data_IF_667307362107
#
_entry.id   IF_667307362107
#
_cell.length_a   1.000
_cell.length_b   1.000
_cell.length_c   1.000
_cell.angle_alpha   90.00
_cell.angle_beta   90.00
_cell.angle_gamma   90.00
#
_symmetry.space_group_name_H-M   'P 1'
#
loop_
_entity.id
_entity.type
_entity.pdbx_description
1 polymer ?
#
# COMPACT_ATOMS: atom_id res chain seq x y z
N UNK A 1 6.04 15.64 4.08
CA UNK A 1 5.54 15.67 5.47
C UNK A 1 4.67 16.35 6.27
N UNK A 2 4.44 16.52 7.38
CA UNK A 2 3.10 16.70 7.88
C UNK A 2 3.05 17.11 9.68
N UNK A 3 2.39 17.85 10.17
CA UNK A 3 2.26 18.18 11.42
C UNK A 3 1.68 17.05 12.23
N UNK A 4 2.27 16.96 13.50
CA UNK A 4 1.48 16.53 14.79
C UNK A 4 1.75 17.40 15.89
N UNK A 5 0.71 17.65 16.60
CA UNK A 5 1.32 18.25 18.13
C UNK A 5 0.75 17.24 19.03
N UNK A 6 1.69 17.06 20.46
CA UNK A 6 1.46 16.05 21.70
C UNK A 6 1.51 17.13 22.73
N UNK A 7 0.45 17.31 23.63
CA UNK A 7 0.68 17.13 25.10
C UNK A 7 0.93 16.13 25.69
N UNK A 8 1.23 15.80 26.90
CA UNK A 8 1.65 14.51 27.67
C UNK A 8 1.47 15.54 29.25
N UNK A 9 1.22 14.74 29.64
CA UNK A 9 0.95 15.17 31.61
C UNK A 9 0.17 14.06 32.66
N UNK A 10 0.07 14.95 33.63
CA UNK A 10 -0.86 14.28 34.59
C UNK A 10 -2.46 14.11 34.47
N UNK A 11 -2.58 14.67 33.41
CA UNK A 11 -4.40 14.82 32.88
C UNK A 11 -4.75 13.88 32.16
N UNK A 12 -3.43 13.53 31.18
CA UNK A 12 -3.46 12.61 30.20
C UNK A 12 -2.48 12.68 29.09
N UNK A 13 -2.92 12.86 27.99
CA UNK A 13 -2.09 12.86 26.51
C UNK A 13 -3.09 13.27 25.52
N UNK A 14 -3.10 14.43 25.04
CA UNK A 14 -3.88 14.54 23.69
C UNK A 14 -2.73 14.72 22.14
N UNK A 15 -3.24 14.59 20.88
CA UNK A 15 -2.43 14.26 20.30
C UNK A 15 -3.52 15.35 18.99
N UNK A 16 -3.16 15.90 18.39
CA UNK A 16 -3.52 16.24 17.25
C UNK A 16 -2.51 16.21 15.74
N UNK A 17 -3.19 16.12 14.55
CA UNK A 17 -2.76 15.93 13.36
C UNK A 17 -3.37 16.49 12.40
N UNK A 18 -2.70 17.15 11.41
CA UNK A 18 -3.25 17.30 9.70
C UNK A 18 -3.45 15.98 9.18
N UNK A 19 -3.94 15.96 8.53
CA UNK A 19 -4.37 14.53 6.69
C UNK A 19 -3.89 14.85 6.12
N UNK A 20 -3.03 15.46 5.69
CA UNK A 20 -2.53 16.00 4.38
C UNK A 20 -1.25 14.92 4.11
N UNK A 21 -1.04 14.58 2.64
CA UNK A 21 0.03 13.31 2.57
C UNK A 21 0.34 14.19 0.99
N UNK A 22 1.61 14.59 0.57
CA UNK A 22 2.10 14.99 -0.57
C UNK A 22 3.09 13.42 -0.70
N UNK A 23 2.60 13.01 -1.77
CA UNK A 23 3.48 12.10 -2.77
C UNK A 23 4.31 12.72 -4.15
N UNK A 24 5.45 12.60 -4.14
CA UNK A 24 6.16 13.21 -5.14
C UNK A 24 6.83 12.32 -6.44
N UNK A 25 6.56 12.10 -7.42
CA UNK A 25 7.06 11.13 -8.45
C UNK A 25 7.96 12.66 -9.58
N UNK A 26 9.29 11.82 -9.59
CA UNK A 26 10.02 12.42 -10.61
C UNK A 26 11.45 12.23 -9.91
N UNK A 27 12.35 12.97 -10.85
CA UNK A 27 13.84 12.85 -10.35
C UNK A 27 14.48 12.63 -8.79
N UNK A 28 15.23 12.03 -8.15
CA UNK A 28 15.21 11.82 -6.97
C UNK A 28 16.01 13.68 -6.73
N UNK A 29 16.86 13.88 -6.83
CA UNK A 29 17.73 15.27 -6.77
C UNK A 29 16.64 16.58 -7.09
N UNK A 30 15.42 16.11 -8.04
CA UNK A 30 14.41 17.34 -7.69
C UNK A 30 13.47 17.50 -6.84
N UNK A 31 13.47 16.42 -6.49
CA UNK A 31 12.00 15.90 -5.43
C UNK A 31 12.76 16.51 -4.17
N UNK A 32 14.08 16.62 -3.63
CA UNK A 32 14.83 17.09 -2.68
C UNK A 32 14.32 18.27 -2.82
N UNK A 33 15.28 18.81 -3.78
CA UNK A 33 14.80 20.84 -3.78
C UNK A 33 13.83 21.30 -3.56
N UNK A 34 12.62 20.68 -4.48
CA UNK A 34 11.47 21.00 -3.92
C UNK A 34 10.90 20.60 -2.79
N UNK A 35 11.21 19.54 -1.97
CA UNK A 35 11.12 19.67 -0.69
C UNK A 35 11.79 20.92 0.14
N UNK A 36 12.72 20.80 0.03
CA UNK A 36 13.58 22.08 0.10
C UNK A 36 12.90 23.21 0.46
N UNK A 37 12.81 23.62 -1.06
CA UNK A 37 11.72 24.69 -1.28
C UNK A 37 10.65 25.12 -0.50
N UNK A 38 9.97 23.93 -0.57
CA UNK A 38 8.45 23.53 0.11
C UNK A 38 9.03 23.77 1.87
N UNK A 39 9.83 23.50 2.46
CA UNK A 39 10.32 23.41 3.82
C UNK A 39 10.60 24.71 4.09
N UNK A 40 11.37 25.56 3.35
CA UNK A 40 12.25 26.77 3.34
C UNK A 40 10.69 27.83 4.21
N UNK A 41 9.45 27.51 3.21
CA UNK A 41 8.39 28.38 3.41
C UNK A 41 8.04 29.84 2.24
N UNK A 42 8.88 29.46 1.44
CA UNK A 42 8.87 30.10 -0.06
C UNK A 42 7.70 29.92 -0.97
N UNK A 43 6.92 28.52 -0.60
CA UNK A 43 5.87 28.04 -0.96
C UNK A 43 4.45 28.12 -0.37
N UNK A 44 3.95 29.10 -0.47
CA UNK A 44 2.84 29.55 0.27
C UNK A 44 1.53 28.56 0.35
N UNK A 45 1.10 28.12 -0.97
CA UNK A 45 0.29 27.83 -0.86
C UNK A 45 -0.46 26.34 -2.13
N UNK A 46 -0.87 25.72 -2.42
CA UNK A 46 -0.80 24.77 -3.78
C UNK A 46 -0.69 24.92 -4.76
N UNK A 47 -1.35 26.26 -5.32
CA UNK A 47 -0.89 26.77 -7.01
C UNK A 47 0.47 26.76 -7.18
N UNK A 48 1.42 27.56 -6.00
CA UNK A 48 2.48 27.67 -6.11
C UNK A 48 3.15 26.51 -6.28
N UNK A 49 2.71 25.63 -5.06
CA UNK A 49 3.17 24.00 -5.08
C UNK A 49 3.52 23.38 -6.62
N UNK A 50 2.47 23.35 -6.77
CA UNK A 50 2.24 22.87 -8.24
C UNK A 50 3.29 23.25 -9.50
N UNK A 51 2.93 24.78 -9.48
CA UNK A 51 3.80 25.48 -10.39
C UNK A 51 5.53 25.27 -10.77
N UNK A 52 5.84 24.96 -8.54
CA UNK A 52 7.37 24.87 -9.07
C UNK A 52 7.56 23.32 -9.01
N UNK A 53 6.94 22.85 -8.58
CA UNK A 53 6.90 20.96 -8.67
C UNK A 53 6.70 20.77 -11.01
N UNK A 54 6.11 21.49 -11.53
CA UNK A 54 6.08 21.48 -12.94
C UNK A 54 7.40 22.23 -13.48
N UNK A 55 7.65 22.78 -13.11
CA UNK A 55 9.21 23.42 -13.73
C UNK A 55 10.67 22.84 -13.60
N UNK A 56 10.12 21.70 -11.78
CA UNK A 56 11.42 20.45 -11.78
C UNK A 56 11.26 19.18 -12.24
N UNK A 57 10.13 19.10 -13.45
CA UNK A 57 9.10 17.65 -13.79
C UNK A 57 8.91 16.59 -13.17
N UNK A 58 8.42 17.06 -11.37
CA UNK A 58 7.88 16.44 -10.43
C UNK A 58 6.40 16.41 -10.57
N UNK A 59 5.35 15.32 -10.76
CA UNK A 59 4.32 14.97 -10.80
C UNK A 59 4.15 14.44 -9.17
N UNK A 60 3.19 15.65 -8.38
CA UNK A 60 2.28 15.31 -6.87
C UNK A 60 0.97 14.79 -6.75
N UNK A 61 0.89 13.75 -6.10
CA UNK A 61 -0.24 13.41 -5.29
C UNK A 61 -0.62 13.88 -4.31
N UNK A 62 -1.03 14.73 -4.02
CA UNK A 62 -2.08 15.33 -2.74
C UNK A 62 -3.13 14.07 -2.32
N UNK A 63 -3.02 14.56 -1.04
CA UNK A 63 -4.73 13.83 -0.42
C UNK A 63 -4.48 14.38 1.19
N UNK A 64 -6.05 14.57 1.12
CA UNK A 64 -6.01 14.80 2.96
C UNK A 64 -6.82 13.67 3.43
N UNK A 65 -6.35 12.64 3.41
CA UNK A 65 -7.10 11.66 3.96
C UNK A 65 -6.49 10.98 5.17
N UNK A 66 -5.30 10.82 5.17
CA UNK A 66 -3.87 10.20 5.76
C UNK A 66 -4.36 10.17 7.63
N UNK A 67 -4.59 9.16 8.19
CA UNK A 67 -4.47 8.86 9.85
C UNK A 67 -2.97 8.71 10.09
N UNK A 68 -2.87 9.77 10.87
CA UNK A 68 -1.67 9.76 11.57
C UNK A 68 -1.44 9.58 12.49
N UNK A 69 -2.22 10.13 13.15
CA UNK A 69 -2.52 9.80 14.84
C UNK A 69 -3.75 8.33 15.15
N UNK A 70 -3.55 7.54 16.08
CA UNK A 70 -4.40 6.30 16.68
C UNK A 70 -4.33 6.11 18.05
N UNK A 71 -5.91 5.41 18.34
CA UNK A 71 -5.46 5.35 19.77
C UNK A 71 -4.74 4.06 19.83
N UNK A 72 -4.24 3.22 20.60
CA UNK A 72 -3.69 1.67 21.26
C UNK A 72 -3.84 1.64 22.59
N UNK A 73 -4.91 1.10 22.90
CA UNK A 73 -5.39 1.02 24.19
C UNK A 73 -5.71 2.70 24.66
N UNK A 74 -4.91 2.77 26.26
CA UNK A 74 -5.21 3.55 26.31
C UNK A 74 -3.77 4.89 26.30
N UNK A 75 -3.16 4.27 25.18
CA UNK A 75 -2.42 5.11 24.75
C UNK A 75 -2.63 5.81 23.35
N UNK A 76 -2.21 7.18 22.86
CA UNK A 76 -2.13 7.76 21.76
C UNK A 76 -0.77 7.50 20.70
N UNK A 77 -0.59 6.97 19.58
CA UNK A 77 0.08 6.90 18.70
C UNK A 77 -0.31 7.81 17.55
N UNK A 78 1.28 8.58 17.47
CA UNK A 78 1.44 9.70 16.07
C UNK A 78 2.32 9.12 15.41
N UNK A 79 2.38 8.97 14.02
CA UNK A 79 3.19 8.91 13.10
C UNK A 79 3.46 9.58 12.38
N UNK A 80 4.82 10.31 11.71
CA UNK A 80 5.29 10.74 10.51
C UNK A 80 6.18 9.59 10.18
N UNK A 81 6.22 9.83 8.61
CA UNK A 81 6.84 8.57 7.68
C UNK A 81 7.62 9.95 6.49
N UNK A 82 9.09 9.63 6.13
CA UNK A 82 9.74 9.79 4.90
C UNK A 82 9.94 8.54 4.45
N UNK A 83 9.39 8.55 2.95
CA UNK A 83 9.86 7.37 2.26
C UNK A 83 11.10 7.60 0.54
N UNK A 84 11.30 6.74 1.03
CA UNK A 84 13.00 7.22 -0.16
C UNK A 84 12.61 5.65 -0.94
N UNK A 85 13.34 5.66 -2.10
CA UNK A 85 13.10 4.63 -3.20
C UNK A 85 13.30 3.03 -2.35
N UNK A 86 14.67 3.49 -1.48
CA UNK A 86 15.34 2.62 -0.54
C UNK A 86 14.61 2.00 0.49
N UNK A 87 14.31 3.31 1.48
CA UNK A 87 14.08 3.12 2.53
C UNK A 87 12.48 3.76 3.57
N UNK A 88 12.20 3.34 4.04
CA UNK A 88 10.90 3.86 5.18
C UNK A 88 11.21 4.18 6.20
N UNK A 89 11.33 5.51 6.71
CA UNK A 89 11.89 6.12 7.84
C UNK A 89 10.89 6.32 8.74
N UNK A 90 10.05 6.12 10.06
CA UNK A 90 8.82 6.60 10.66
C UNK A 90 9.32 6.81 11.88
N UNK A 91 9.02 7.91 12.63
CA UNK A 91 8.83 8.54 14.00
C UNK A 91 8.11 8.02 14.15
N UNK A 92 7.60 7.78 15.71
CA UNK A 92 6.62 7.45 16.07
C UNK A 92 6.63 8.26 17.27
N UNK A 93 5.34 8.54 18.02
CA UNK A 93 5.73 9.31 19.26
C UNK A 93 4.02 8.01 20.14
N UNK A 94 4.74 7.88 21.19
CA UNK A 94 3.59 6.60 21.96
C UNK A 94 3.25 8.12 23.14
N UNK A 95 2.03 8.51 23.62
CA UNK A 95 1.73 9.20 24.62
C UNK A 95 0.63 8.58 25.39
N UNK A 96 0.72 8.61 26.63
CA UNK A 96 0.00 8.30 27.68
C UNK A 96 -0.12 9.20 28.87
N UNK A 97 -1.19 8.99 29.93
CA UNK A 97 -0.75 9.94 31.72
C UNK A 97 0.37 9.37 31.98
N UNK A 98 1.22 10.72 32.06
CA UNK A 98 2.56 10.73 32.90
C UNK A 98 3.81 10.03 32.09
N UNK A 99 3.38 9.65 30.67
CA UNK A 99 4.54 9.32 29.75
C UNK A 99 4.36 9.48 28.26
N UNK A 100 5.50 9.45 27.37
CA UNK A 100 5.35 9.43 26.60
C UNK A 100 7.10 8.58 26.26
N UNK A 101 6.89 8.35 24.80
CA UNK A 101 8.71 7.46 24.29
C UNK A 101 8.37 8.07 22.92
N UNK A 102 9.43 8.39 22.19
CA UNK A 102 9.45 8.71 20.91
C UNK A 102 10.40 7.84 20.35
N UNK A 103 10.06 6.94 19.32
CA UNK A 103 10.86 5.97 18.39
C UNK A 103 11.26 6.22 17.05
N UNK A 104 12.22 5.84 16.82
CA UNK A 104 12.34 5.59 15.03
C UNK A 104 12.77 4.25 14.71
N UNK A 105 12.26 4.04 13.57
CA UNK A 105 12.13 2.85 12.92
C UNK A 105 12.47 3.00 11.20
N UNK A 106 13.56 2.28 10.71
CA UNK A 106 14.06 2.10 9.71
C UNK A 106 13.36 0.34 9.03
N UNK A 107 12.18 0.36 8.72
CA UNK A 107 11.44 -0.47 7.96
C UNK A 107 10.98 -0.82 9.32
N UNK A 108 11.06 -2.07 9.97
CA UNK A 108 11.05 -2.35 10.88
C UNK A 108 11.37 -2.47 12.07
N UNK A 109 12.57 -2.05 12.10
CA UNK A 109 14.13 -2.07 13.16
C UNK A 109 13.73 -0.85 13.76
N UNK A 110 14.17 -0.49 15.02
CA UNK A 110 14.08 0.42 16.17
C UNK A 110 15.30 0.48 15.84
N UNK A 111 15.82 1.27 15.65
CA UNK A 111 17.13 2.67 15.78
C UNK A 111 17.34 3.51 16.60
N UNK A 112 16.41 4.18 17.61
CA UNK A 112 16.28 5.31 18.30
C UNK A 112 15.30 5.11 19.72
N UNK A 113 15.15 5.09 20.93
CA UNK A 113 14.55 5.29 21.51
C UNK A 113 14.71 6.97 22.54
N UNK A 114 13.78 7.50 22.83
CA UNK A 114 13.51 8.65 23.94
C UNK A 114 12.16 8.35 24.51
N UNK A 115 12.44 9.00 26.15
CA UNK A 115 11.78 8.43 26.98
C UNK A 115 11.71 9.93 27.43
N UNK A 116 9.90 10.15 28.14
CA UNK A 116 10.22 11.49 29.07
C UNK A 116 9.04 11.20 29.89
N UNK A 117 8.54 12.37 30.70
CA UNK A 117 6.93 12.28 31.13
C UNK A 117 6.19 13.08 31.70
N UNK A 118 6.18 14.23 31.01
CA UNK A 118 5.54 15.03 30.36
C UNK A 118 6.05 16.42 28.93
N UNK A 119 5.40 17.31 29.02
CA UNK A 119 5.30 17.90 27.49
C UNK A 119 5.08 18.17 26.05
N UNK A 120 5.40 18.98 25.96
CA UNK A 120 4.26 19.45 24.45
C UNK A 120 5.91 19.09 23.12
N UNK A 121 5.21 18.02 22.57
CA UNK A 121 6.02 17.09 21.53
C UNK A 121 5.34 17.66 20.36
N UNK A 122 6.48 18.17 18.97
CA UNK A 122 5.80 18.64 18.13
C UNK A 122 6.67 18.13 17.38
N UNK A 123 6.41 17.12 15.82
CA UNK A 123 6.62 16.72 14.86
C UNK A 123 5.91 17.54 13.83
N UNK A 124 7.12 17.62 12.53
CA UNK A 124 6.54 18.23 11.38
C UNK A 124 8.06 19.08 10.48
N UNK A 125 7.79 18.92 9.35
CA UNK A 125 8.92 20.19 8.84
C UNK A 125 9.41 21.04 9.53
N UNK A 126 10.21 21.81 9.15
CA UNK A 126 11.08 23.00 9.59
C UNK A 126 9.73 23.87 9.72
N UNK A 127 9.20 24.21 9.03
CA UNK A 127 8.81 25.93 8.70
C UNK A 127 7.03 25.41 9.58
N UNK A 128 6.91 24.60 9.76
CA UNK A 128 5.42 24.21 10.43
C UNK A 128 5.77 23.76 11.47
N UNK A 129 7.00 23.29 12.35
CA UNK A 129 7.11 23.29 13.45
C UNK A 129 7.77 24.79 14.23
N UNK A 130 8.35 25.61 13.82
CA UNK A 130 8.34 27.08 13.79
C UNK A 130 7.09 27.77 14.35
N UNK A 131 6.21 27.41 12.94
CA UNK A 131 5.31 28.12 13.72
C UNK A 131 4.53 27.73 14.59
N UNK A 132 3.95 26.74 14.68
CA UNK A 132 3.28 25.36 15.49
C UNK A 132 3.47 25.97 17.59
N UNK A 133 5.44 25.98 17.55
CA UNK A 133 6.43 26.64 18.21
C UNK A 133 5.58 28.17 18.94
N UNK A 134 5.39 29.05 17.88
CA UNK A 134 5.07 30.14 17.88
C UNK A 134 3.53 30.88 18.81
N UNK A 135 2.90 29.54 18.18
CA UNK A 135 1.29 30.05 18.21
C UNK A 135 0.96 29.35 19.62
N UNK A 136 1.55 28.04 19.87
CA UNK A 136 1.31 27.55 21.14
C UNK A 136 2.05 28.42 22.33
N UNK A 137 3.05 29.00 21.84
CA UNK A 137 3.60 30.10 23.26
C UNK A 137 2.44 31.06 23.45
N UNK A 138 1.76 31.83 22.63
CA UNK A 138 0.84 32.50 22.46
C UNK A 138 -0.52 31.95 22.84
N UNK A 139 -0.90 31.00 23.27
CA UNK A 139 -1.93 30.34 23.15
C UNK A 139 -2.12 29.59 24.30
N UNK A 140 -0.87 28.94 25.04
CA UNK A 140 -0.81 28.25 26.32
C UNK A 140 -1.34 28.67 27.48
N UNK A 141 -2.12 28.04 28.17
CA UNK A 141 -2.25 28.43 29.41
C UNK A 141 -2.28 27.23 30.94
N UNK A 142 -1.75 27.71 31.79
CA UNK A 142 -1.02 26.06 32.10
C UNK A 142 -2.50 25.69 33.06
N UNK A 143 -3.51 26.00 33.23
CA UNK A 143 -5.01 24.94 33.51
C UNK A 143 -5.87 25.00 32.62
N UNK A 144 -6.01 23.80 31.46
CA UNK A 144 -6.36 23.88 30.62
C UNK A 144 -7.31 21.88 30.62
N UNK A 145 -8.32 22.00 30.51
CA UNK A 145 -8.81 20.71 30.38
C UNK A 145 -8.39 19.94 28.73
N UNK A 146 -7.97 18.52 28.92
CA UNK A 146 -7.47 18.05 27.79
C UNK A 146 -8.43 18.46 26.39
N UNK A 147 -9.89 18.37 26.29
CA UNK A 147 -10.89 18.72 25.82
C UNK A 147 -9.76 20.54 25.03
N UNK A 148 -10.13 20.90 25.85
CA UNK A 148 -10.13 22.45 25.51
C UNK A 148 -8.19 22.60 24.56
N UNK A 149 -7.50 21.62 25.35
CA UNK A 149 -5.91 21.58 24.63
C UNK A 149 -6.08 20.79 23.09
N UNK A 150 -6.87 19.73 23.16
CA UNK A 150 -7.25 19.53 21.54
C UNK A 150 -7.66 20.82 20.85
N UNK A 151 -8.47 21.73 21.03
CA UNK A 151 -9.18 22.33 20.20
C UNK A 151 -7.93 23.57 19.79
N UNK A 152 -7.30 23.68 21.13
CA UNK A 152 -5.89 24.92 20.98
C UNK A 152 -5.05 24.32 19.54
N UNK A 153 -4.90 22.97 19.56
CA UNK A 153 -4.30 22.09 18.71
C UNK A 153 -4.74 22.08 17.16
N UNK A 154 -5.91 21.78 17.01
CA UNK A 154 -6.87 22.02 15.85
C UNK A 154 -7.00 23.21 15.38
N UNK A 155 -7.09 24.21 16.02
CA UNK A 155 -6.49 25.72 15.47
C UNK A 155 -5.65 26.28 15.24
N UNK A 156 -4.40 25.70 15.84
CA UNK A 156 -3.23 25.82 15.36
C UNK A 156 -2.94 25.61 14.12
N UNK A 157 -3.44 24.25 14.00
CA UNK A 157 -3.23 23.42 12.78
C UNK A 157 -3.54 23.87 11.66
N UNK A 158 -4.53 24.53 11.67
CA UNK A 158 -5.87 24.99 10.50
C UNK A 158 -4.95 25.95 10.47
N UNK A 159 -4.63 27.44 11.11
CA UNK A 159 -3.79 28.45 11.23
C UNK A 159 -2.44 27.96 9.80
N UNK A 160 -1.64 27.23 10.45
CA UNK A 160 -0.48 26.70 9.82
C UNK A 160 -0.89 26.36 8.42
N UNK A 161 -1.96 25.36 8.38
CA UNK A 161 -2.22 25.42 7.04
C UNK A 161 -2.83 26.22 6.13
N UNK A 162 -3.06 26.98 6.69
CA UNK A 162 -3.57 28.34 5.75
C UNK A 162 -2.32 29.26 5.15
N UNK A 163 -0.69 28.71 5.77
CA UNK A 163 0.39 29.73 5.49
C UNK A 163 1.56 28.29 4.81
N UNK A 164 1.28 27.53 4.43
CA UNK A 164 2.07 26.49 3.80
C UNK A 164 1.00 25.32 3.68
N UNK A 165 1.45 25.08 2.14
CA UNK A 165 0.38 24.39 1.21
C UNK A 165 1.17 22.72 2.06
N UNK A 166 2.46 22.26 3.06
CA UNK A 166 2.42 21.21 3.43
C UNK A 166 1.95 20.66 4.56
N UNK A 167 0.76 21.63 5.05
CA UNK A 167 0.09 20.59 6.16
C UNK A 167 -1.62 21.00 5.80
N UNK A 168 -2.49 20.05 5.70
CA UNK A 168 -3.74 20.41 5.50
C UNK A 168 -4.63 20.94 6.51
N UNK A 169 -5.54 20.98 5.94
CA UNK A 169 -6.88 21.69 6.69
C UNK A 169 -7.66 20.74 7.91
N UNK A 170 -7.84 19.21 7.41
CA UNK A 170 -8.89 18.36 8.10
C UNK A 170 -7.60 17.90 9.24
N UNK A 171 -8.16 18.35 10.48
CA UNK A 171 -7.17 17.50 11.56
C UNK A 171 -8.33 16.45 12.33
N UNK A 172 -7.07 15.53 13.15
CA UNK A 172 -7.67 14.69 13.81
C UNK A 172 -7.52 14.74 15.33
N UNK A 173 -8.34 15.26 15.62
CA UNK A 173 -7.56 14.85 17.60
C UNK A 173 -8.20 13.89 18.47
N UNK A 174 -7.00 13.38 19.25
CA UNK A 174 -7.18 12.22 20.14
C UNK A 174 -6.84 12.61 21.67
N UNK A 175 -7.71 12.35 22.54
CA UNK A 175 -7.16 12.20 23.91
C UNK A 175 -6.82 10.94 24.23
N UNK A 176 -5.85 10.57 25.20
CA UNK A 176 -5.65 9.36 25.83
C UNK A 176 -5.89 9.57 27.34
N UNK A 177 -6.46 8.87 28.05
CA UNK A 177 -6.61 9.19 29.69
C UNK A 177 -6.85 7.92 29.97
N UNK A 178 -5.75 7.54 31.51
CA UNK A 178 -5.53 6.55 31.99
C UNK A 178 -5.21 7.13 33.63
N UNK A 179 -6.08 7.68 34.36
CA UNK A 179 -5.94 7.57 36.26
C UNK A 179 -5.05 7.00 36.31
N UNK A 180 -5.13 5.65 36.25
CA UNK A 180 -4.14 4.59 37.25
C UNK A 180 -2.65 4.82 36.90
N UNK A 181 -2.17 5.43 36.09
CA UNK A 181 -1.04 5.15 35.24
C UNK A 181 -0.34 6.29 36.10
N UNK A 182 1.28 5.89 36.40
CA UNK A 182 1.87 7.00 37.43
C UNK A 182 3.47 7.22 36.41
N UNK A 183 4.18 8.04 36.41
CA UNK A 183 5.10 7.98 36.06
C UNK A 183 5.75 6.81 35.74
N UNK A 184 6.00 6.01 36.46
CA UNK A 184 7.27 4.60 36.54
C UNK A 184 6.01 3.42 35.96
N UNK A 185 4.73 3.69 35.92
CA UNK A 185 3.88 2.81 35.51
C UNK A 185 3.39 3.12 33.60
N UNK A 186 3.58 3.94 33.13
CA UNK A 186 2.99 5.17 32.27
C UNK A 186 4.50 4.15 31.59
N UNK A 187 5.80 4.66 31.97
CA UNK A 187 6.74 4.07 31.17
C UNK A 187 6.60 2.75 30.81
N UNK A 188 6.53 1.22 31.50
CA UNK A 188 6.40 0.01 31.27
C UNK A 188 5.23 -0.70 30.41
N UNK A 189 4.08 0.48 30.41
CA UNK A 189 2.62 -0.14 29.41
C UNK A 189 2.99 0.81 28.68
N UNK A 190 3.92 1.35 28.36
CA UNK A 190 4.37 2.39 26.77
C UNK A 190 5.38 1.35 26.05
N UNK A 191 6.25 0.76 26.56
CA UNK A 191 7.15 -0.20 26.75
C UNK A 191 6.53 -1.53 26.09
N UNK A 192 5.22 -2.03 26.75
CA UNK A 192 4.07 -3.07 26.62
C UNK A 192 3.69 -2.87 25.26
N UNK A 193 3.11 -1.59 24.96
CA UNK A 193 2.62 -0.58 23.79
C UNK A 193 2.80 -0.51 22.80
N UNK A 194 4.16 -0.57 22.65
CA UNK A 194 5.36 -0.17 21.42
C UNK A 194 5.50 -1.26 21.17
N UNK A 195 5.86 -2.38 21.94
CA UNK A 195 6.69 -3.55 21.39
C UNK A 195 5.27 -4.75 20.65
N UNK A 196 3.90 -4.45 21.47
CA UNK A 196 3.03 -5.12 20.24
C UNK A 196 2.83 -4.21 19.21
N UNK A 197 2.64 -2.79 19.00
CA UNK A 197 2.08 -2.55 17.41
C UNK A 197 3.26 -2.32 16.54
N UNK A 198 4.99 -2.47 17.43
CA UNK A 198 5.91 -2.98 16.45
C UNK A 198 5.31 -4.20 15.70
N UNK A 199 5.03 -5.58 16.37
CA UNK A 199 5.25 -6.86 15.70
C UNK A 199 4.09 -6.47 14.59
N UNK A 200 2.80 -5.81 15.24
CA UNK A 200 1.68 -5.75 14.66
C UNK A 200 2.17 -5.06 13.36
N UNK A 201 2.74 -4.18 13.25
CA UNK A 201 3.30 -3.54 11.72
C UNK A 201 3.98 -4.76 11.17
N UNK A 202 4.89 -5.43 11.72
CA UNK A 202 5.52 -6.33 10.99
C UNK A 202 4.89 -7.55 10.21
N UNK A 203 4.06 -8.08 11.11
CA UNK A 203 3.31 -9.19 10.46
C UNK A 203 2.46 -8.66 9.35
N UNK A 204 1.98 -7.21 9.21
CA UNK A 204 1.66 -6.54 7.77
C UNK A 204 2.29 -6.42 6.94
N UNK A 205 3.32 -5.89 7.01
CA UNK A 205 4.63 -6.27 6.20
C UNK A 205 4.73 -7.57 5.63
N UNK A 206 4.94 -8.77 6.46
CA UNK A 206 5.50 -9.42 5.72
C UNK A 206 4.31 -10.32 4.77
N UNK A 207 2.78 -9.65 5.57
CA UNK A 207 1.71 -10.33 4.50
C UNK A 207 1.96 -9.53 3.24
N UNK A 208 2.45 -8.14 3.05
CA UNK A 208 2.04 -7.16 2.05
C UNK A 208 3.29 -7.64 1.21
N UNK A 209 4.57 -8.40 1.74
CA UNK A 209 5.71 -9.17 0.94
C UNK A 209 5.29 -9.99 0.14
N UNK A 210 4.46 -11.01 0.92
CA UNK A 210 3.29 -12.40 0.19
C UNK A 210 3.04 -11.87 -1.04
N UNK A 211 1.83 -11.12 -0.75
CA UNK A 211 0.60 -10.38 -1.41
C UNK A 211 1.61 -10.05 -2.91
N UNK A 212 2.45 -9.04 -2.45
CA UNK A 212 3.67 -8.37 -3.63
C UNK A 212 4.38 -9.60 -4.41
N UNK A 213 4.61 -10.68 -4.02
CA UNK A 213 5.35 -11.93 -4.55
C UNK A 213 4.25 -12.61 -5.45
N UNK A 214 3.00 -13.03 -4.85
CA UNK A 214 2.05 -13.67 -5.59
C UNK A 214 1.59 -13.08 -6.80
N UNK A 215 1.17 -11.27 -6.43
CA UNK A 215 1.12 -10.26 -7.69
C UNK A 215 2.05 -10.63 -8.56
N UNK A 216 3.33 -10.65 -8.77
CA UNK A 216 4.35 -10.54 -9.38
C UNK A 216 4.58 -12.05 -10.22
N UNK A 217 4.65 -13.25 -9.49
CA UNK A 217 3.92 -14.50 -10.22
C UNK A 217 2.95 -14.30 -11.11
N UNK A 218 1.86 -13.76 -10.88
CA UNK A 218 0.80 -13.72 -11.63
C UNK A 218 0.86 -12.55 -13.15
N UNK A 219 1.42 -11.66 -12.51
CA UNK A 219 1.89 -11.11 -13.62
C UNK A 219 3.41 -11.32 -14.75
N UNK A 220 3.77 -12.32 -13.96
CA UNK A 220 4.73 -13.25 -15.08
C UNK A 220 4.02 -14.03 -15.63
N UNK A 221 3.34 -14.81 -15.27
CA UNK A 221 2.33 -15.78 -15.92
C UNK A 221 1.79 -14.98 -17.07
N UNK A 222 1.25 -14.40 -16.66
CA UNK A 222 0.06 -13.22 -17.66
C UNK A 222 0.96 -12.83 -18.77
N UNK A 223 2.13 -12.09 -18.63
CA UNK A 223 3.17 -12.04 -19.86
C UNK A 223 3.67 -12.97 -20.80
N UNK A 224 3.82 -14.61 -20.01
CA UNK A 224 3.56 -15.86 -21.15
C UNK A 224 2.56 -16.45 -21.32
N UNK A 225 1.28 -15.95 -21.26
CA UNK A 225 0.14 -16.18 -22.40
C UNK A 225 0.52 -16.13 -23.50
N UNK A 226 0.01 -17.49 -24.26
CA UNK A 226 0.17 -17.92 -25.77
C UNK A 226 -1.22 -17.08 -26.47
N UNK A 227 -0.38 -16.40 -27.23
CA UNK A 227 -0.98 -15.65 -28.30
C UNK A 227 -1.53 -15.92 -29.54
N UNK A 228 -0.50 -16.83 -29.91
CA UNK A 228 -0.02 -17.55 -31.14
C UNK A 228 0.65 -18.54 -31.10
N UNK A 229 1.07 -20.01 -31.22
CA UNK A 229 1.52 -20.97 -31.24
C UNK A 229 1.07 -22.87 -31.30
N UNK A 230 1.90 -23.03 -30.98
CA UNK A 230 1.50 -24.97 -31.05
C UNK A 230 1.35 -24.99 -30.03
N UNK A 231 -0.10 -25.63 -29.70
CA UNK A 231 0.03 -25.99 -27.88
C UNK A 231 0.31 -27.33 -27.70
N UNK A 232 0.04 -28.36 -28.59
CA UNK A 232 0.08 -29.91 -28.86
C UNK A 232 -0.63 -30.76 -29.34
N UNK A 233 -1.07 -31.50 -29.15
CA UNK A 233 -1.50 -32.75 -30.11
C UNK A 233 -2.42 -33.71 -29.05
N UNK A 234 -3.55 -34.12 -30.09
CA UNK A 234 -4.42 -34.94 -29.08
C UNK A 234 -3.74 -36.41 -28.96
N UNK A 235 -4.32 -36.84 -27.93
CA UNK A 235 -3.23 -38.23 -27.55
C UNK A 235 -5.08 -39.14 -27.38
N UNK A 236 -6.13 -38.56 -26.90
CA UNK A 236 -6.96 -39.06 -26.99
C UNK A 236 -8.67 -38.75 -26.93
N UNK A 237 -9.62 -39.10 -27.58
CA UNK A 237 -10.69 -38.68 -27.87
C UNK A 237 -12.08 -39.52 -27.12
N UNK A 238 -12.78 -38.89 -26.28
CA UNK A 238 -13.76 -39.22 -25.66
C UNK A 238 -14.83 -38.75 -25.76
N UNK A 239 -16.25 -38.57 -27.07
CA UNK A 239 -17.39 -38.17 -27.19
C UNK A 239 -17.03 -36.55 -27.46
N UNK A 240 -17.36 -35.41 -26.66
CA UNK A 240 -16.96 -34.29 -27.30
C UNK A 240 -15.45 -33.73 -26.22
N UNK A 241 -14.69 -34.60 -25.51
CA UNK A 241 -13.40 -34.47 -24.87
C UNK A 241 -12.43 -34.55 -25.31
N UNK A 242 -11.42 -33.90 -25.77
CA UNK A 242 -10.11 -34.02 -26.57
C UNK A 242 -9.11 -34.12 -25.08
N UNK A 243 -8.50 -35.27 -24.65
CA UNK A 243 -6.98 -35.26 -24.41
C UNK A 243 -6.22 -34.30 -25.12
N UNK A 244 -5.29 -33.75 -24.63
CA UNK A 244 -4.37 -32.77 -25.55
C UNK A 244 -3.01 -33.03 -24.91
N UNK A 245 -2.27 -33.53 -25.44
CA UNK A 245 -0.98 -33.54 -24.68
C UNK A 245 0.16 -32.44 -25.50
N UNK A 246 0.11 -31.45 -23.97
CA UNK A 246 0.86 -30.15 -24.04
C UNK A 246 2.44 -30.48 -24.72
N UNK A 247 2.95 -29.61 -25.62
CA UNK A 247 4.50 -29.64 -25.78
C UNK A 247 5.20 -29.60 -25.06
N UNK A 248 6.94 -29.67 -25.36
CA UNK A 248 7.55 -29.04 -24.37
C UNK A 248 7.78 -27.55 -23.74
N UNK A 249 6.97 -26.97 -24.63
CA UNK A 249 7.01 -25.42 -24.27
C UNK A 249 5.55 -24.85 -23.57
N UNK A 250 5.21 -25.42 -23.18
CA UNK A 250 3.48 -24.91 -23.12
C UNK A 250 3.40 -25.74 -21.70
N UNK A 251 2.54 -24.49 -20.44
CA UNK A 251 1.98 -25.63 -19.28
C UNK A 251 0.59 -24.59 -19.42
N UNK A 252 -0.38 -25.50 -18.62
CA UNK A 252 -1.44 -25.29 -18.64
C UNK A 252 -1.38 -24.63 -16.69
N UNK A 253 -2.53 -23.81 -16.80
CA UNK A 253 -2.87 -23.03 -15.41
C UNK A 253 -4.50 -22.56 -15.05
N UNK A 254 -4.52 -22.59 -14.01
CA UNK A 254 -6.39 -22.48 -13.87
C UNK A 254 -6.35 -20.70 -14.17
N UNK A 255 -7.75 -20.15 -13.62
CA UNK A 255 -8.24 -19.10 -13.59
C UNK A 255 -7.11 -18.12 -12.54
N UNK A 256 -7.00 -19.06 -11.33
CA UNK A 256 -6.14 -18.40 -10.23
C UNK A 256 -4.49 -18.48 -10.55
N UNK A 257 -4.30 -18.68 -11.65
CA UNK A 257 -2.44 -18.74 -12.15
C UNK A 257 -1.77 -19.64 -11.52
N UNK A 258 -2.95 -21.02 -10.95
CA UNK A 258 -1.96 -22.09 -10.87
C UNK A 258 -1.81 -22.68 -11.87
N UNK A 259 -0.39 -23.87 -11.78
CA UNK A 259 -0.37 -24.93 -12.39
C UNK A 259 -1.38 -25.57 -12.41
N UNK A 260 -1.89 -26.30 -13.27
CA UNK A 260 -2.26 -27.48 -13.16
C UNK A 260 -2.10 -28.80 -14.18
N UNK A 261 -1.18 -28.09 -15.47
CA UNK A 261 -0.53 -29.25 -15.78
C UNK A 261 0.83 -28.23 -16.76
N UNK A 262 1.94 -29.51 -16.59
CA UNK A 262 3.47 -28.81 -17.07
C UNK A 262 3.50 -29.40 -18.43
N UNK A 263 4.25 -28.68 -19.18
CA UNK A 263 5.07 -29.78 -20.50
C UNK A 263 5.36 -31.06 -20.56
N UNK A 264 4.59 -31.43 -21.39
CA UNK A 264 4.17 -33.08 -22.12
C UNK A 264 3.55 -33.79 -21.32
N UNK A 265 2.36 -32.87 -20.32
CA UNK A 265 1.34 -33.48 -19.70
C UNK A 265 -0.13 -33.25 -20.03
N UNK A 266 -0.86 -34.02 -20.28
CA UNK A 266 -2.24 -33.82 -21.03
C UNK A 266 -3.17 -33.15 -19.91
N UNK A 267 -4.19 -31.97 -20.96
CA UNK A 267 -5.03 -31.08 -20.73
C UNK A 267 -6.58 -31.80 -21.53
N UNK A 268 -7.17 -31.44 -20.89
CA UNK A 268 -8.83 -31.52 -21.55
C UNK A 268 -9.30 -30.55 -21.77
N UNK A 269 -9.76 -30.72 -23.45
CA UNK A 269 -10.17 -29.41 -24.24
C UNK A 269 -11.23 -29.92 -24.67
N UNK A 270 -12.74 -29.27 -25.52
CA UNK A 270 -13.78 -29.76 -25.25
C UNK A 270 -13.97 -28.85 -26.40
N UNK A 271 -14.58 -29.96 -27.89
CA UNK A 271 -15.54 -29.91 -28.53
C UNK A 271 -16.86 -29.34 -29.15
N UNK A 272 -17.05 -28.22 -28.62
CA UNK A 272 -18.36 -27.84 -28.28
C UNK A 272 -19.04 -27.45 -29.76
N UNK A 273 -18.36 -26.86 -30.34
CA UNK A 273 -19.42 -25.99 -31.91
C UNK A 273 -18.68 -26.19 -33.05
N UNK A 274 -18.93 -25.70 -34.09
CA UNK A 274 -18.10 -25.61 -35.15
C UNK A 274 -17.76 -24.72 -35.75
N UNK A 275 -17.30 -24.50 -36.85
CA UNK A 275 -16.39 -22.85 -37.31
C UNK A 275 -17.90 -21.65 -37.52
N UNK A 276 -19.11 -22.19 -37.76
CA UNK A 276 -20.53 -21.22 -38.13
C UNK A 276 -20.72 -21.08 -36.71
N UNK A 277 -20.60 -21.63 -35.52
CA UNK A 277 -21.01 -21.28 -34.22
C UNK A 277 -22.03 -22.78 -33.96
N UNK A 278 -22.70 -23.87 -34.76
CA UNK A 278 -23.07 -24.53 -34.70
C UNK A 278 -22.87 -25.82 -33.81
N UNK A 279 -23.75 -26.75 -32.70
CA UNK A 279 -23.39 -27.45 -31.94
C UNK A 279 -22.81 -28.62 -32.50
N UNK A 280 -22.21 -28.86 -32.55
CA UNK A 280 -21.33 -30.38 -32.86
C UNK A 280 -21.79 -31.49 -31.62
N UNK A 281 -22.64 -32.56 -32.65
CA UNK A 281 -23.02 -33.74 -32.00
C UNK A 281 -21.70 -34.77 -31.60
N UNK A 282 -21.98 -35.55 -30.93
CA UNK A 282 -20.63 -36.69 -30.52
C UNK A 282 -20.70 -37.42 -31.51
N UNK A 283 -21.80 -37.90 -32.08
CA UNK A 283 -21.86 -38.85 -32.89
C UNK A 283 -20.65 -38.05 -34.26
N UNK A 284 -20.53 -36.89 -34.54
CA UNK A 284 -19.82 -35.79 -35.12
C UNK A 284 -18.53 -35.86 -35.30
N UNK A 285 -18.09 -35.90 -33.76
CA UNK A 285 -17.09 -35.50 -33.53
C UNK A 285 -15.35 -35.84 -34.14
N UNK A 286 -15.76 -37.45 -34.37
CA UNK A 286 -14.68 -37.76 -35.80
C UNK A 286 -14.19 -37.51 -36.85
N UNK A 287 -15.60 -36.72 -38.00
CA UNK A 287 -15.77 -35.53 -38.83
C UNK A 287 -14.69 -34.68 -38.45
N UNK A 288 -14.23 -34.03 -37.41
CA UNK A 288 -13.80 -33.07 -37.21
C UNK A 288 -12.48 -32.80 -36.38
N UNK A 289 -11.92 -34.35 -35.28
CA UNK A 289 -11.07 -34.11 -34.69
C UNK A 289 -10.58 -35.77 -35.08
N UNK A 290 -9.18 -36.18 -35.02
CA UNK A 290 -8.72 -37.41 -34.93
C UNK A 290 -7.01 -37.07 -33.78
N UNK A 291 -6.83 -38.27 -34.15
CA UNK A 291 -5.50 -38.24 -33.07
C UNK A 291 -4.42 -37.89 -33.82
N UNK A 292 -3.59 -37.29 -33.00
CA UNK A 292 -2.26 -36.52 -33.64
C UNK A 292 -2.90 -35.70 -34.22
N UNK A 293 -3.95 -35.32 -34.54
CA UNK A 293 -4.46 -33.92 -34.71
C UNK A 293 -3.52 -32.58 -33.40
N UNK A 294 -3.21 -31.62 -34.68
CA UNK A 294 -2.39 -30.68 -33.76
C UNK A 294 -3.23 -29.42 -33.29
N UNK A 295 -3.08 -28.44 -32.18
CA UNK A 295 -4.16 -28.03 -31.81
C UNK A 295 -2.91 -26.88 -31.60
N UNK A 296 -3.44 -25.30 -31.84
CA UNK A 296 -2.82 -24.00 -31.82
C UNK A 296 -3.63 -23.13 -31.42
N UNK A 297 -3.09 -22.24 -30.66
CA UNK A 297 -3.62 -20.97 -30.94
C UNK A 297 -3.44 -20.12 -31.87
N UNK A 298 -4.24 -19.39 -33.01
CA UNK A 298 -4.32 -18.33 -33.93
C UNK A 298 -5.36 -17.60 -33.68
N UNK A 299 -4.67 -16.07 -33.46
CA UNK A 299 -5.48 -14.61 -33.31
C UNK A 299 -6.47 -14.43 -31.83
N UNK A 300 -5.70 -15.50 -31.03
CA UNK A 300 -6.32 -15.41 -30.18
C UNK A 300 -7.07 -16.71 -29.68
N UNK A 301 -7.49 -17.65 -30.97
CA UNK A 301 -8.59 -18.80 -30.91
C UNK A 301 -7.56 -19.92 -31.02
N UNK A 302 -7.96 -20.59 -29.43
CA UNK A 302 -7.54 -21.89 -29.91
C UNK A 302 -8.12 -22.78 -30.43
N UNK A 303 -7.98 -23.67 -31.63
CA UNK A 303 -8.65 -24.54 -32.60
C UNK A 303 -7.83 -25.50 -33.10
N UNK A 304 -8.23 -26.70 -33.67
CA UNK A 304 -7.58 -27.50 -34.06
C UNK A 304 -7.26 -26.94 -35.58
N UNK A 305 -5.50 -27.01 -36.17
CA UNK A 305 -4.72 -26.63 -37.02
C UNK A 305 -5.82 -26.75 -38.69
N UNK A 306 -6.09 -28.45 -38.50
CA UNK A 306 -6.01 -28.56 -40.10
C UNK A 306 -7.48 -27.64 -40.78
N UNK A 307 -8.43 -27.57 -39.63
CA UNK A 307 -9.77 -27.39 -40.22
C UNK A 307 -10.54 -25.70 -39.07
N UNK A 308 -9.37 -25.37 -38.51
CA UNK A 308 -9.41 -23.66 -37.41
C UNK A 308 -10.82 -24.10 -36.83
N UNK A 309 -11.72 -25.83 -36.12
CA UNK A 309 -12.55 -25.32 -35.18
C UNK A 309 -12.05 -25.02 -34.23
N UNK A 310 -13.07 -24.18 -33.76
CA UNK A 310 -12.91 -23.96 -31.58
C UNK A 310 -13.13 -24.96 -30.91
N UNK A 311 -11.80 -24.72 -30.31
CA UNK A 311 -11.67 -25.79 -28.79
C UNK A 311 -12.39 -24.66 -27.93
N UNK A 312 -13.24 -25.30 -26.42
CA UNK A 312 -13.04 -24.67 -25.56
C UNK A 312 -12.43 -25.15 -24.12
N UNK A 313 -11.88 -25.04 -23.12
CA UNK A 313 -10.91 -24.72 -22.57
C UNK A 313 -11.33 -24.00 -20.98
N UNK A 314 -11.17 -24.75 -19.79
CA UNK A 314 -11.24 -23.85 -18.56
C UNK A 314 -9.61 -23.24 -18.07
N UNK A 315 -8.80 -23.22 -18.97
CA UNK A 315 -7.22 -23.39 -18.00
C UNK A 315 -6.66 -22.33 -19.13
N UNK A 316 -5.53 -21.35 -18.23
CA UNK A 316 -4.69 -20.51 -19.27
C UNK A 316 -3.71 -21.57 -19.88
N UNK A 317 -3.13 -21.11 -21.11
CA UNK A 317 -1.80 -21.93 -22.00
C UNK A 317 -0.99 -20.76 -21.82
N UNK A 318 0.41 -21.27 -21.21
CA UNK A 318 1.28 -20.05 -20.94
C UNK A 318 2.38 -21.13 -21.57
N UNK A 319 3.63 -19.99 -22.28
CA UNK A 319 4.72 -20.61 -22.37
C UNK A 319 5.69 -21.09 -21.38
N UNK A 320 6.56 -21.77 -21.36
CA UNK A 320 7.58 -21.86 -20.08
C UNK A 320 8.30 -20.82 -19.92
#
# INVERSE_FOLDING_TARGET
MSIIIAYIGRKGCVMASDKRRIAYFGDKDNREKLEEELYSGNIRNDEELYKEAAKLGIDLKISDDAKKIKSIGNAVMGEVSSKTTREVRRRRIYGTTNGYQIIELIGSELKNKETGSSGIIIFGNKIAKQMANSLIKQRWKSSISLKYTGDIFEEIIKEIAEKTPSVGKNVDVIIGKDSKLTKTTAQKYLDETETRDIKVLEKYRQKLAEDLEEQRESIEVANKIINKGTIGYISKIEGKMLNVKLTDKVNAYDTNLKKVAGSNEEVIMFLDKDTEGNEIKEADVSSYAKVNDKVVIKNENLCIDKNNIPLNCGIILCNE
#
